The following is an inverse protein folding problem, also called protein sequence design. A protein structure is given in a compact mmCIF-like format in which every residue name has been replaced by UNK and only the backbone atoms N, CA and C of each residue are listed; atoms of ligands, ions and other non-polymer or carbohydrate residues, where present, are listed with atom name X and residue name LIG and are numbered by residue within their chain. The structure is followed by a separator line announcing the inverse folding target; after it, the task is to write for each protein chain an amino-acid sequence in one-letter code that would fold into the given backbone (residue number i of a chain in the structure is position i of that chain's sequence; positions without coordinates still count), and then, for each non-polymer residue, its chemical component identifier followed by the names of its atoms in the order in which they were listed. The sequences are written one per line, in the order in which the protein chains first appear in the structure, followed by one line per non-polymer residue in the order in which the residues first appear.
data_IF_098647319188
#
_entry.id   IF_098647319188
#
_cell.length_a   1.000
_cell.length_b   1.000
_cell.length_c   1.000
_cell.angle_alpha   90.00
_cell.angle_beta   90.00
_cell.angle_gamma   90.00
#
_symmetry.space_group_name_H-M   'P 1'
#
loop_
_entity.id
_entity.type
_entity.pdbx_description
1 polymer ?
#
# COMPACT_ATOMS: atom_id res chain seq x y z
N UNK A 1 15.37 21.45 -1.56
CA UNK A 1 15.95 20.33 -1.19
C UNK A 1 14.21 20.07 -0.15
N UNK A 2 13.31 20.92 0.22
CA UNK A 2 11.94 20.61 0.70
C UNK A 2 10.79 20.44 -0.07
N UNK A 3 11.13 20.35 -1.50
CA UNK A 3 9.96 20.20 -3.22
C UNK A 3 10.88 18.46 -2.86
N UNK A 4 11.83 17.67 -2.97
CA UNK A 4 11.99 16.63 -3.05
C UNK A 4 10.92 15.56 -2.32
N UNK A 5 10.85 16.03 -1.11
CA UNK A 5 10.68 15.11 0.51
C UNK A 5 8.83 15.20 -0.08
N UNK A 6 8.57 16.11 -0.68
CA UNK A 6 6.89 16.16 -1.11
C UNK A 6 6.59 15.35 -2.07
N UNK A 7 7.07 14.91 -3.56
CA UNK A 7 7.01 13.85 -4.23
C UNK A 7 7.37 12.55 -3.73
N UNK A 8 7.96 12.11 -2.61
CA UNK A 8 8.67 10.91 -2.02
C UNK A 8 7.05 10.66 -1.59
N UNK A 9 6.92 11.45 -0.73
CA UNK A 9 5.39 11.10 -0.09
C UNK A 9 3.95 11.03 -0.40
N UNK A 10 3.97 11.55 -1.77
CA UNK A 10 2.56 11.93 -2.26
C UNK A 10 1.85 10.53 -3.32
N UNK A 11 1.56 9.83 -1.55
CA UNK A 11 0.65 8.34 -2.30
C UNK A 11 -0.71 9.10 -3.18
N UNK A 12 -1.12 9.86 -2.97
CA UNK A 12 -2.48 10.31 -3.65
C UNK A 12 -1.72 10.13 -5.38
N UNK A 13 -0.64 10.58 -5.95
CA UNK A 13 -0.38 10.38 -7.20
C UNK A 13 0.33 9.13 -7.49
N UNK A 14 0.19 7.94 -6.77
CA UNK A 14 0.29 6.63 -7.00
C UNK A 14 -0.62 5.85 -7.36
N UNK A 15 -0.42 5.28 -8.80
CA UNK A 15 -1.54 4.54 -9.55
C UNK A 15 -2.13 3.61 -8.56
N UNK A 16 -3.25 2.84 -8.71
CA UNK A 16 -3.50 2.16 -7.66
C UNK A 16 -2.79 0.72 -7.68
N UNK A 17 -2.62 0.61 -8.78
CA UNK A 17 -1.46 -0.82 -9.54
C UNK A 17 0.09 -0.70 -9.22
N UNK A 18 0.42 0.48 -8.36
CA UNK A 18 1.75 0.94 -8.33
C UNK A 18 2.54 0.25 -7.55
N UNK A 19 3.60 -1.12 -7.79
CA UNK A 19 3.87 -1.54 -6.65
C UNK A 19 4.49 -0.85 -5.17
N UNK A 20 5.21 0.12 -5.34
CA UNK A 20 5.51 0.72 -4.22
C UNK A 20 4.65 0.79 -2.75
N UNK A 21 3.23 1.03 -3.74
CA UNK A 21 2.24 1.11 -2.34
C UNK A 21 2.33 -0.17 -1.37
N UNK A 22 2.96 -1.43 -1.82
CA UNK A 22 2.92 -2.51 -1.31
C UNK A 22 4.15 -2.31 -0.18
N UNK A 23 5.54 -1.72 -0.65
CA UNK A 23 6.49 -1.34 0.19
C UNK A 23 5.65 -0.11 1.69
N UNK A 24 5.53 0.86 0.82
CA UNK A 24 4.77 1.50 1.55
C UNK A 24 4.00 1.38 2.80
N UNK A 25 3.03 0.75 2.53
CA UNK A 25 1.93 0.17 3.78
C UNK A 25 2.65 -1.00 4.50
N UNK A 26 3.96 -1.52 4.13
CA UNK A 26 4.70 -2.58 4.90
C UNK A 26 5.96 -1.56 5.65
N UNK A 27 6.01 -0.44 5.39
CA UNK A 27 7.29 0.14 6.02
C UNK A 27 6.44 0.97 6.98
N UNK A 28 5.20 1.20 7.07
CA UNK A 28 4.26 2.05 7.70
C UNK A 28 3.98 1.12 8.84
N UNK A 29 3.71 -0.39 8.14
CA UNK A 29 3.03 -1.00 9.55
C UNK A 29 4.39 -1.35 10.45
N UNK A 30 5.23 -1.68 9.87
CA UNK A 30 6.83 -1.41 11.06
C UNK A 30 6.74 -0.31 11.99
N UNK A 31 6.63 1.00 11.64
CA UNK A 31 6.51 2.28 12.43
C UNK A 31 5.84 2.18 13.11
N UNK A 32 4.33 1.52 12.70
CA UNK A 32 2.94 1.67 13.54
C UNK A 32 3.66 0.51 15.08
N UNK A 33 3.99 -0.75 14.62
CA UNK A 33 4.53 -1.49 15.57
C UNK A 33 5.81 -0.61 16.64
N UNK A 34 6.22 -0.12 15.95
CA UNK A 34 7.85 0.31 16.80
C UNK A 34 7.04 1.54 17.59
N UNK A 35 6.52 2.66 17.23
CA UNK A 35 5.72 3.42 17.78
C UNK A 35 4.40 3.43 18.90
N UNK A 36 3.89 2.11 18.50
CA UNK A 36 2.40 1.80 19.34
C UNK A 36 1.41 3.12 19.29
N UNK A 37 1.31 3.83 20.53
CA UNK A 37 0.58 4.84 20.56
C UNK A 37 0.61 6.16 19.81
N UNK A 38 2.18 6.61 19.87
CA UNK A 38 2.74 7.82 19.17
C UNK A 38 2.39 7.85 17.65
N UNK A 39 1.86 6.58 17.26
CA UNK A 39 1.95 6.45 15.92
C UNK A 39 0.48 7.18 15.35
N UNK A 40 -0.74 7.48 16.18
CA UNK A 40 -1.72 7.91 16.38
C UNK A 40 -1.99 9.61 15.17
N UNK A 41 -0.76 10.13 15.34
CA UNK A 41 -1.02 11.14 15.25
C UNK A 41 -0.59 11.08 13.18
N UNK A 42 -0.01 10.18 13.07
CA UNK A 42 0.31 10.10 11.73
C UNK A 42 -0.75 9.08 10.67
N UNK A 43 -1.64 8.56 11.95
CA UNK A 43 -3.05 8.09 11.05
C UNK A 43 -3.42 8.67 10.09
N UNK A 44 -4.01 10.50 10.13
CA UNK A 44 -4.53 10.99 9.01
C UNK A 44 -3.81 11.22 7.51
N UNK A 45 -2.15 10.72 7.42
CA UNK A 45 -1.72 10.42 6.77
C UNK A 45 -1.70 8.95 6.13
N UNK A 46 -1.68 8.61 6.67
CA UNK A 46 -1.53 7.07 6.12
C UNK A 46 -2.78 6.25 6.08
N UNK A 47 -3.86 6.77 6.03
CA UNK A 47 -4.97 6.29 6.24
C UNK A 47 -5.72 6.63 4.70
N UNK A 48 -5.86 7.65 4.07
CA UNK A 48 -6.27 7.61 2.64
C UNK A 48 -5.40 5.98 1.58
N UNK A 49 -3.79 6.76 1.95
CA UNK A 49 -3.53 5.20 1.14
C UNK A 49 -4.03 3.84 1.15
N UNK A 50 -3.87 3.57 2.61
CA UNK A 50 -4.29 2.23 3.54
C UNK A 50 -5.41 1.79 3.00
N UNK A 51 -6.44 2.61 2.74
CA UNK A 51 -8.14 2.27 2.74
C UNK A 51 -8.75 2.43 1.56
N UNK A 52 -7.51 2.94 0.34
CA UNK A 52 -7.25 3.10 -1.28
C UNK A 52 -6.64 1.09 -2.07
N UNK A 53 -5.79 0.89 -1.03
CA UNK A 53 -4.93 -0.40 -1.17
C UNK A 53 -6.17 -1.49 -0.59
N UNK A 54 -6.73 -1.29 0.67
CA UNK A 54 -7.33 -1.77 1.12
C UNK A 54 -9.37 -2.47 0.30
N UNK A 55 -9.36 -1.22 -0.84
CA UNK A 55 -10.31 -0.81 -1.66
C UNK A 55 -9.90 -1.95 -2.97
N UNK A 56 -8.88 -2.25 -3.22
CA UNK A 56 -8.36 -3.00 -4.40
C UNK A 56 -8.77 -4.52 -4.86
N UNK A 57 -9.50 -4.58 -4.81
CA UNK A 57 -9.89 -6.02 -5.75
C UNK A 57 -9.44 -6.79 -7.13
N UNK A 58 -8.57 -7.05 -6.57
CA UNK A 58 -7.41 -8.08 -7.49
C UNK A 58 -8.74 -8.82 -8.48
N UNK A 59 -7.87 -8.74 -9.65
CA UNK A 59 -8.82 -10.08 -10.21
C UNK A 59 -7.96 -11.01 -10.33
N UNK A 60 -8.96 -12.26 -10.08
CA UNK A 60 -8.46 -13.46 -9.67
C UNK A 60 -8.69 -14.23 -10.98
N UNK A 61 -8.19 -14.48 -11.78
CA UNK A 61 -8.56 -15.57 -12.77
C UNK A 61 -7.91 -16.87 -12.27
N UNK A 62 -9.03 -17.46 -12.13
CA UNK A 62 -8.84 -19.62 -11.85
C UNK A 62 -8.29 -20.02 -12.91
N UNK A 63 -6.90 -20.05 -12.74
CA UNK A 63 -6.38 -20.89 -13.98
C UNK A 63 -6.80 -22.30 -13.35
N UNK A 64 -7.69 -23.19 -13.90
CA UNK A 64 -7.83 -24.39 -13.35
C UNK A 64 -6.54 -25.36 -14.00
N UNK A 65 -5.70 -25.59 -12.66
CA UNK A 65 -4.81 -26.75 -12.58
C UNK A 65 -5.67 -27.78 -12.75
N UNK A 66 -5.41 -28.20 -14.47
CA UNK A 66 -6.22 -29.49 -14.87
C UNK A 66 -6.08 -30.31 -16.40
N UNK A 67 -5.73 -28.97 -17.09
CA UNK A 67 -5.36 -29.82 -18.17
C UNK A 67 -4.02 -30.66 -18.15
N UNK A 68 -4.45 -31.78 -17.45
CA UNK A 68 -3.53 -33.23 -17.42
C UNK A 68 -4.22 -34.00 -18.50
N UNK A 69 -4.71 -33.75 -19.49
CA UNK A 69 -5.26 -34.08 -20.76
C UNK A 69 -4.24 -34.63 -22.12
N UNK A 70 -3.44 -35.84 -22.43
CA UNK A 70 -3.57 -36.50 -22.99
C UNK A 70 -2.29 -35.98 -24.24
#
# INVERSE_FOLDING_TARGET
MQELVKTQVDFENLGNDDPQIAYLIGAWTRICKILGKDFEQYLPIVMGPVLKAAAFKPEVTVLADGDTDV
#
